data_IF_768883577988
#
_entry.id   IF_768883577988
#
_cell.length_a   1.000
_cell.length_b   1.000
_cell.length_c   1.000
_cell.angle_alpha   90.00
_cell.angle_beta   90.00
_cell.angle_gamma   90.00
#
_symmetry.space_group_name_H-M   'P 1'
#
loop_
_entity.id
_entity.type
_entity.pdbx_description
1 polymer ?
#
# COMPACT_ATOMS: atom_id res chain seq x y z
N UNK A 1 80.85 -29.74 -53.02
CA UNK A 1 81.01 -28.08 -53.03
C UNK A 1 79.65 -27.49 -53.51
N UNK A 2 79.55 -26.14 -53.83
CA UNK A 2 77.98 -25.83 -53.25
C UNK A 2 77.25 -25.37 -54.06
N UNK A 3 75.89 -24.84 -53.21
CA UNK A 3 74.51 -24.25 -53.14
C UNK A 3 74.54 -23.01 -54.07
N UNK A 4 74.35 -22.85 -55.02
CA UNK A 4 73.04 -21.61 -54.74
C UNK A 4 72.07 -20.95 -55.67
N UNK A 5 70.87 -20.18 -55.00
CA UNK A 5 69.96 -19.06 -56.09
C UNK A 5 69.01 -19.67 -56.60
N UNK A 6 67.57 -19.62 -56.77
CA UNK A 6 66.95 -18.28 -56.02
C UNK A 6 65.51 -18.49 -56.02
N UNK A 7 64.68 -17.86 -55.34
CA UNK A 7 63.29 -18.14 -54.66
C UNK A 7 62.41 -17.63 -55.52
N UNK A 8 61.10 -17.94 -55.38
CA UNK A 8 59.75 -17.40 -55.30
C UNK A 8 59.38 -16.41 -56.01
N UNK A 9 58.30 -16.37 -56.92
CA UNK A 9 56.89 -15.62 -56.95
C UNK A 9 56.09 -16.36 -57.85
N UNK A 10 54.99 -16.71 -57.35
CA UNK A 10 53.44 -16.24 -56.92
C UNK A 10 52.33 -16.86 -57.56
N UNK A 11 51.40 -17.82 -56.67
CA UNK A 11 50.64 -18.87 -56.92
C UNK A 11 49.21 -17.44 -56.88
N UNK A 12 48.25 -17.40 -57.47
CA UNK A 12 47.47 -16.33 -57.65
C UNK A 12 46.17 -17.33 -56.58
N UNK A 13 45.35 -15.77 -56.16
CA UNK A 13 44.34 -16.10 -55.43
C UNK A 13 43.31 -16.70 -56.31
N UNK A 14 41.80 -17.40 -55.15
CA UNK A 14 41.07 -17.31 -55.91
C UNK A 14 40.17 -18.56 -54.26
N UNK A 15 39.91 -17.56 -53.46
CA UNK A 15 39.24 -17.98 -52.19
C UNK A 15 37.88 -18.12 -52.46
N UNK A 16 37.22 -19.26 -52.90
CA UNK A 16 35.96 -19.58 -53.10
C UNK A 16 35.21 -19.64 -51.51
N UNK A 17 34.85 -19.10 -51.24
CA UNK A 17 34.00 -18.62 -50.06
C UNK A 17 32.85 -20.29 -50.37
N UNK A 18 32.32 -20.79 -49.49
CA UNK A 18 31.62 -22.17 -49.33
C UNK A 18 30.83 -21.03 -48.12
N UNK A 19 29.32 -21.27 -48.81
CA UNK A 19 28.11 -20.88 -48.10
C UNK A 19 27.89 -21.69 -47.00
N UNK A 20 28.20 -20.75 -45.72
CA UNK A 20 27.74 -21.92 -44.54
C UNK A 20 25.82 -21.99 -44.88
N UNK A 21 25.27 -23.06 -44.52
CA UNK A 21 23.64 -23.44 -44.39
C UNK A 21 23.40 -22.82 -42.96
N UNK A 22 22.14 -21.90 -42.90
CA UNK A 22 21.66 -21.57 -42.15
C UNK A 22 20.83 -22.28 -41.08
N UNK A 23 21.12 -22.61 -40.05
CA UNK A 23 20.07 -24.04 -39.33
C UNK A 23 18.83 -23.06 -39.17
N UNK A 24 18.16 -23.92 -39.90
CA UNK A 24 16.70 -23.47 -39.92
C UNK A 24 15.87 -23.38 -38.64
N UNK A 25 15.34 -22.25 -38.54
CA UNK A 25 14.69 -21.48 -37.12
C UNK A 25 13.75 -22.74 -36.85
N UNK A 26 13.82 -23.52 -35.86
CA UNK A 26 12.79 -24.23 -35.09
C UNK A 26 12.02 -23.56 -34.23
N UNK A 27 10.91 -24.03 -34.46
CA UNK A 27 9.82 -23.50 -33.87
C UNK A 27 9.93 -22.88 -32.04
N UNK A 28 10.06 -22.01 -32.46
CA UNK A 28 9.78 -21.71 -30.52
C UNK A 28 8.52 -21.84 -29.79
N UNK A 29 8.99 -22.97 -29.22
CA UNK A 29 8.11 -23.74 -28.21
C UNK A 29 7.54 -22.76 -27.66
N UNK A 30 5.58 -23.21 -27.63
CA UNK A 30 5.59 -22.06 -26.60
C UNK A 30 5.44 -22.03 -25.37
N UNK A 31 5.66 -21.23 -24.97
CA UNK A 31 6.32 -20.88 -23.11
C UNK A 31 4.91 -20.88 -22.73
N UNK A 32 4.32 -22.23 -22.30
CA UNK A 32 3.31 -22.56 -21.11
C UNK A 32 4.26 -21.63 -20.18
N UNK A 33 3.35 -20.69 -19.73
CA UNK A 33 3.38 -20.27 -18.43
C UNK A 33 3.69 -21.41 -17.18
N UNK A 34 4.84 -21.40 -16.55
CA UNK A 34 4.97 -22.26 -15.23
C UNK A 34 3.87 -21.68 -14.12
N UNK A 35 2.79 -22.56 -14.24
CA UNK A 35 1.97 -22.42 -13.05
C UNK A 35 2.85 -22.77 -11.86
N UNK A 36 2.60 -21.55 -11.24
CA UNK A 36 3.93 -21.84 -9.65
C UNK A 36 3.03 -22.32 -8.70
N UNK A 37 3.70 -22.51 -7.83
CA UNK A 37 2.43 -22.88 -6.43
C UNK A 37 2.19 -21.81 -5.81
N UNK A 38 2.60 -20.60 -5.85
CA UNK A 38 1.76 -19.46 -5.75
C UNK A 38 0.70 -19.34 -6.19
N UNK A 39 0.40 -19.58 -7.70
CA UNK A 39 -0.74 -19.60 -8.28
C UNK A 39 -2.13 -20.51 -7.83
N UNK A 40 -1.26 -21.62 -7.58
CA UNK A 40 -2.08 -22.72 -7.33
C UNK A 40 -2.64 -22.28 -6.18
N UNK A 41 -2.15 -21.91 -5.12
CA UNK A 41 -2.34 -21.52 -3.61
C UNK A 41 -3.57 -20.34 -3.42
N UNK A 42 -3.03 -19.10 -4.55
CA UNK A 42 -3.85 -18.12 -4.45
C UNK A 42 -5.39 -18.36 -5.21
N UNK A 43 -5.62 -19.70 -6.05
CA UNK A 43 -6.50 -20.10 -6.80
C UNK A 43 -6.96 -20.71 -5.31
N UNK A 44 -6.63 -21.73 -4.62
CA UNK A 44 -7.30 -22.23 -3.99
C UNK A 44 -7.90 -21.00 -2.52
N UNK A 45 -7.36 -20.57 -2.38
CA UNK A 45 -7.39 -18.86 -1.29
C UNK A 45 -8.74 -18.64 -1.82
N UNK A 46 -8.92 -18.16 -2.89
CA UNK A 46 -9.74 -18.03 -3.80
C UNK A 46 -11.62 -18.85 -3.38
N UNK A 47 -11.35 -19.59 -3.82
CA UNK A 47 -12.34 -20.49 -3.97
C UNK A 47 -12.71 -21.37 -2.82
N UNK A 48 -11.93 -21.21 -1.23
CA UNK A 48 -12.49 -21.10 -0.06
C UNK A 48 -12.97 -20.04 0.15
N UNK A 49 -12.42 -18.67 -0.07
CA UNK A 49 -13.20 -17.83 0.43
C UNK A 49 -14.73 -17.54 -0.39
N UNK A 50 -14.77 -17.84 -1.57
CA UNK A 50 -16.26 -17.65 -2.38
C UNK A 50 -17.21 -19.04 -1.48
N UNK A 51 -16.15 -20.14 -1.34
CA UNK A 51 -17.28 -20.95 -0.60
C UNK A 51 -17.69 -21.09 0.94
N UNK A 52 -16.73 -19.95 1.51
CA UNK A 52 -17.15 -20.01 2.75
C UNK A 52 -17.30 -18.27 3.75
N UNK A 53 -16.49 -17.51 2.95
CA UNK A 53 -15.91 -16.53 2.81
C UNK A 53 -17.15 -15.41 3.47
N UNK A 54 -18.54 -15.71 2.79
CA UNK A 54 -19.38 -14.82 4.21
C UNK A 54 -20.08 -15.56 5.33
N UNK A 55 -19.89 -16.59 5.60
CA UNK A 55 -20.19 -17.53 6.54
C UNK A 55 -19.28 -16.80 7.94
N UNK A 56 -17.90 -16.99 7.63
CA UNK A 56 -16.61 -16.39 8.17
C UNK A 56 -16.93 -15.01 8.54
N UNK A 57 -17.23 -14.00 7.56
CA UNK A 57 -17.33 -12.86 7.92
C UNK A 57 -18.70 -12.42 8.80
N UNK A 58 -19.44 -13.08 8.50
CA UNK A 58 -20.95 -12.85 9.72
C UNK A 58 -20.27 -13.97 11.02
N UNK A 59 -19.77 -14.72 11.29
CA UNK A 59 -18.91 -15.50 12.41
C UNK A 59 -18.21 -14.24 12.95
N UNK A 60 -17.44 -13.77 12.77
CA UNK A 60 -16.58 -13.11 13.00
C UNK A 60 -17.01 -11.47 13.68
N UNK A 61 -18.47 -10.85 12.39
CA UNK A 61 -19.12 -10.11 12.83
C UNK A 61 -19.85 -10.04 14.06
N UNK A 62 -20.44 -11.18 14.58
CA UNK A 62 -21.23 -11.46 15.75
C UNK A 62 -20.12 -12.00 16.91
N UNK A 63 -18.88 -12.81 16.48
CA UNK A 63 -18.11 -12.95 17.43
C UNK A 63 -17.23 -12.25 18.33
N UNK A 64 -16.41 -11.09 17.20
CA UNK A 64 -15.57 -10.50 17.35
C UNK A 64 -15.67 -9.39 16.42
N UNK A 65 -16.81 -8.26 16.76
CA UNK A 65 -16.64 -7.18 15.87
C UNK A 65 -15.67 -6.30 15.74
N UNK A 66 -15.05 -5.92 17.05
CA UNK A 66 -13.60 -5.28 16.77
C UNK A 66 -12.78 -5.51 15.78
N UNK A 67 -12.48 -6.65 15.94
CA UNK A 67 -11.52 -7.49 15.06
C UNK A 67 -12.16 -7.17 13.50
N UNK A 68 -13.53 -7.50 13.28
CA UNK A 68 -13.91 -7.27 12.09
C UNK A 68 -13.56 -5.85 11.57
N UNK A 69 -14.34 -4.83 11.87
CA UNK A 69 -14.13 -3.33 11.69
C UNK A 69 -12.32 -3.36 11.67
N UNK A 70 -11.56 -3.76 12.43
CA UNK A 70 -9.88 -3.50 12.18
C UNK A 70 -9.72 -4.32 10.81
N UNK A 71 -10.05 -5.15 10.79
CA UNK A 71 -9.78 -6.03 9.26
C UNK A 71 -10.22 -5.02 8.27
N UNK A 72 -11.71 -4.54 7.98
CA UNK A 72 -12.11 -3.71 7.08
C UNK A 72 -11.44 -2.39 7.06
N UNK A 73 -10.62 -1.60 7.90
CA UNK A 73 -9.89 -0.62 7.98
C UNK A 73 -8.33 -0.96 7.55
N UNK A 74 -8.11 -2.20 7.53
CA UNK A 74 -6.98 -2.28 6.38
C UNK A 74 -7.12 -2.42 5.05
N UNK A 75 -8.41 -3.02 4.81
CA UNK A 75 -8.38 -3.07 3.15
C UNK A 75 -8.92 -1.69 2.91
N UNK A 76 -9.17 -0.43 3.30
CA UNK A 76 -9.42 1.21 2.77
C UNK A 76 -7.96 1.57 2.60
N UNK A 77 -8.52 2.25 1.21
CA UNK A 77 -7.00 3.36 1.42
C UNK A 77 -6.43 3.81 2.05
N UNK A 78 -5.49 4.26 2.21
CA UNK A 78 -4.41 4.76 3.36
C UNK A 78 -4.86 6.04 3.78
N UNK A 79 -5.78 6.86 3.02
CA UNK A 79 -6.21 8.01 3.10
C UNK A 79 -7.83 7.92 3.61
N UNK A 80 -7.91 6.98 2.93
CA UNK A 80 -9.51 6.76 3.96
C UNK A 80 -9.01 6.82 5.75
N UNK A 81 -7.89 5.75 6.25
CA UNK A 81 -7.80 5.68 7.38
C UNK A 81 -7.47 7.09 8.08
N UNK A 82 -6.95 7.88 7.52
CA UNK A 82 -6.49 9.24 8.08
C UNK A 82 -7.37 10.11 8.75
N UNK A 83 -8.92 10.08 7.85
CA UNK A 83 -9.94 10.87 7.70
C UNK A 83 -10.92 10.00 9.27
N UNK A 84 -10.58 8.47 9.58
CA UNK A 84 -11.65 7.70 10.17
C UNK A 84 -10.80 7.19 11.67
N UNK A 85 -9.64 7.86 11.81
CA UNK A 85 -8.86 8.31 13.18
C UNK A 85 -9.62 9.26 13.84
N UNK A 86 -10.46 8.91 14.85
CA UNK A 86 -10.75 9.96 15.58
C UNK A 86 -9.73 10.37 16.63
N UNK A 87 -8.46 10.51 16.22
CA UNK A 87 -7.55 11.25 16.09
C UNK A 87 -7.32 12.64 15.32
N UNK A 88 -8.68 13.02 14.26
CA UNK A 88 -8.66 14.35 13.58
C UNK A 88 -9.39 15.27 15.24
N UNK A 89 -9.60 15.22 15.75
CA UNK A 89 -9.86 15.40 17.23
C UNK A 89 -8.44 14.96 18.69
N UNK A 90 -7.41 14.81 17.62
CA UNK A 90 -6.16 14.38 18.68
C UNK A 90 -5.84 15.73 19.62
N UNK A 91 -6.68 16.25 20.38
CA UNK A 91 -6.06 17.25 21.56
C UNK A 91 -4.56 16.54 21.94
N UNK A 92 -5.11 14.94 21.99
CA UNK A 92 -3.75 14.56 22.62
C UNK A 92 -2.26 13.92 22.03
N UNK A 93 -2.09 14.88 20.69
CA UNK A 93 -1.25 15.07 20.41
C UNK A 93 -0.72 16.29 20.10
N UNK A 94 -1.75 17.62 20.75
CA UNK A 94 -0.48 19.16 20.81
C UNK A 94 -0.22 19.30 21.70
N UNK A 95 0.68 20.07 21.38
CA UNK A 95 1.72 20.91 22.58
C UNK A 95 0.33 22.05 23.26
N UNK A 96 1.06 21.57 25.08
CA UNK A 96 0.12 22.96 25.64
C UNK A 96 0.12 24.15 25.12
N UNK A 97 1.05 24.72 24.20
CA UNK A 97 1.60 26.00 23.64
C UNK A 97 0.45 25.80 21.90
N UNK A 98 0.57 24.93 21.33
CA UNK A 98 -0.39 24.82 20.47
C UNK A 98 -1.90 24.63 21.17
N UNK A 99 -2.38 23.82 21.90
CA UNK A 99 -3.67 23.97 22.91
C UNK A 99 -3.69 25.70 23.07
N UNK A 100 -3.00 25.94 24.11
CA UNK A 100 -3.44 27.79 24.21
C UNK A 100 -3.50 28.33 22.98
N UNK A 101 -2.20 28.59 21.82
CA UNK A 101 -2.45 29.10 20.59
C UNK A 101 -3.90 28.96 20.24
N UNK A 102 -4.74 27.59 20.04
CA UNK A 102 -5.65 27.68 19.30
C UNK A 102 -7.11 28.41 20.23
N UNK A 103 -6.80 28.16 21.55
CA UNK A 103 -7.95 28.94 22.45
C UNK A 103 -7.99 30.14 22.01
N UNK A 104 -6.97 30.51 22.15
CA UNK A 104 -6.77 32.26 21.71
C UNK A 104 -7.48 32.81 20.39
N UNK A 105 -7.31 31.75 19.56
CA UNK A 105 -7.54 31.74 17.95
C UNK A 105 -9.08 31.52 18.01
N UNK A 106 -9.57 30.60 18.87
CA UNK A 106 -11.28 30.88 18.86
C UNK A 106 -12.01 31.54 19.87
N UNK A 107 -11.04 32.04 21.43
CA UNK A 107 -11.89 32.83 21.77
C UNK A 107 -11.97 34.59 21.11
N UNK A 108 -10.92 34.72 19.78
CA UNK A 108 -10.78 35.74 19.43
C UNK A 108 -11.59 36.00 18.21
N UNK A 109 -12.10 34.89 17.56
CA UNK A 109 -13.87 34.47 16.61
C UNK A 109 -14.42 34.42 17.34
N UNK A 110 -14.78 34.00 18.42
CA UNK A 110 -15.90 34.22 19.33
C UNK A 110 -16.53 35.52 20.26
N UNK A 111 -15.57 35.77 20.58
CA UNK A 111 -15.48 37.38 21.33
C UNK A 111 -16.55 38.01 20.43
N UNK A 112 -16.78 38.57 19.08
CA UNK A 112 -17.84 39.39 18.47
C UNK A 112 -19.07 38.82 19.08
N UNK A 113 -19.56 37.63 19.01
CA UNK A 113 -20.48 36.83 19.06
C UNK A 113 -20.97 37.12 20.62
N UNK A 114 -19.94 37.37 21.67
CA UNK A 114 -20.10 37.21 23.01
C UNK A 114 -20.67 38.57 23.82
N UNK A 115 -19.59 39.71 22.90
CA UNK A 115 -19.90 41.03 23.24
C UNK A 115 -20.85 41.60 23.00
N UNK A 116 -21.76 40.52 21.84
CA UNK A 116 -22.86 40.90 21.03
C UNK A 116 -24.48 40.62 21.96
N UNK A 117 -24.42 40.00 23.45
CA UNK A 117 -25.03 40.08 24.44
C UNK A 117 -26.36 39.19 24.56
N UNK A 118 -25.82 38.15 23.56
CA UNK A 118 -27.34 37.13 23.88
C UNK A 118 -26.71 36.23 25.12
N UNK A 119 -27.76 36.12 26.40
CA UNK A 119 -27.54 35.49 26.95
C UNK A 119 -27.05 33.93 26.53
N UNK A 120 -26.14 33.23 26.49
CA UNK A 120 -25.22 31.98 26.59
C UNK A 120 -25.26 31.51 28.43
N UNK A 121 -26.85 31.48 28.76
CA UNK A 121 -27.04 30.91 30.37
C UNK A 121 -26.98 29.65 30.21
N UNK A 122 -25.91 28.97 29.70
CA UNK A 122 -25.98 27.28 29.28
C UNK A 122 -25.41 26.81 31.37
N UNK A 123 -26.43 26.64 32.13
CA UNK A 123 -26.50 25.84 32.96
C UNK A 123 -25.92 24.59 33.23
N UNK A 124 -24.76 24.81 32.98
CA UNK A 124 -23.55 24.28 34.35
C UNK A 124 -23.55 23.59 35.19
N UNK A 125 -24.78 23.14 36.20
CA UNK A 125 -24.67 22.84 37.63
C UNK A 125 -24.02 21.32 37.93
N UNK A 126 -22.89 21.96 38.04
CA UNK A 126 -21.87 20.89 38.49
C UNK A 126 -22.68 20.34 40.18
N UNK A 127 -23.50 19.15 39.65
CA UNK A 127 -23.52 18.37 41.14
C UNK A 127 -22.21 17.40 41.27
N UNK A 128 -21.55 18.38 42.52
CA UNK A 128 -20.77 17.74 43.73
C UNK A 128 -21.28 16.60 44.43
N UNK A 129 -20.99 15.70 44.41
CA UNK A 129 -21.13 14.29 45.60
C UNK A 129 -20.63 15.09 46.47
N UNK A 130 -21.27 14.65 47.76
CA UNK A 130 -21.15 15.37 49.13
C UNK A 130 -20.45 14.03 49.58
N UNK A 131 -19.10 13.96 49.93
CA UNK A 131 -18.50 12.83 50.93
C UNK A 131 -18.94 12.62 52.30
N UNK A 132 -19.45 11.75 52.70
CA UNK A 132 -19.93 11.45 53.47
C UNK A 132 -19.44 10.88 54.78
N UNK A 133 -19.51 11.13 55.97
CA UNK A 133 -18.39 11.47 56.88
C UNK A 133 -18.08 9.21 57.27
#
# INVERSE_FOLDING_TARGET
MPKARRKAAGARTANAKTAKPEPAAAPARPKRPKKTLGDDFAAALRADFRAHGAGVIAAVRAEKPDQYLKVVLTMLPKDFSESLDASENSLDRLSDEEIRSRIRGLEASLRPFLDSGADVSGAARGTRPKAAP
#
